data_IF_019280449589
#
_entry.id   IF_019280449589
#
_cell.length_a   1.000
_cell.length_b   1.000
_cell.length_c   1.000
_cell.angle_alpha   90.00
_cell.angle_beta   90.00
_cell.angle_gamma   90.00
#
_symmetry.space_group_name_H-M   'P 1'
#
loop_
_entity.id
_entity.type
_entity.pdbx_description
1 polymer ?
#
# COMPACT_ATOMS: atom_id res chain seq x y z
N UNK A 1 -1.37 29.85 -9.76
CA UNK A 1 -1.59 28.90 -11.02
C UNK A 1 -0.76 28.08 -10.75
N UNK A 2 -1.11 26.71 -10.72
CA UNK A 2 -0.38 25.68 -10.20
C UNK A 2 0.51 25.02 -11.50
N UNK A 3 1.84 25.08 -11.35
CA UNK A 3 2.60 24.81 -12.02
C UNK A 3 2.20 23.45 -13.01
N UNK A 4 2.63 23.53 -14.07
CA UNK A 4 2.12 22.32 -15.14
C UNK A 4 3.51 20.96 -14.54
N UNK A 5 3.06 19.70 -14.27
CA UNK A 5 4.08 18.99 -14.54
C UNK A 5 4.79 18.53 -15.87
N UNK A 6 6.21 18.96 -15.66
CA UNK A 6 7.03 18.56 -16.97
C UNK A 6 6.95 17.20 -17.41
N UNK A 7 6.89 16.82 -18.23
CA UNK A 7 6.76 15.38 -19.21
C UNK A 7 7.58 15.38 -19.70
N UNK A 8 7.52 13.79 -19.99
CA UNK A 8 8.38 12.73 -20.98
C UNK A 8 7.75 12.10 -21.60
N UNK A 9 8.51 11.66 -22.78
CA UNK A 9 7.74 10.66 -23.81
C UNK A 9 7.71 9.39 -23.38
N UNK A 10 6.67 8.41 -23.83
CA UNK A 10 7.08 6.89 -23.26
C UNK A 10 6.12 6.60 -24.53
N UNK A 11 6.63 6.22 -25.75
CA UNK A 11 6.11 5.57 -26.50
C UNK A 11 5.82 4.41 -26.43
N UNK A 12 7.13 3.26 -26.05
CA UNK A 12 7.25 1.52 -25.51
C UNK A 12 6.85 1.56 -23.94
N UNK A 13 6.47 0.40 -23.98
CA UNK A 13 6.17 -0.96 -23.38
C UNK A 13 7.14 -0.48 -22.05
N UNK A 14 7.16 -0.56 -20.90
CA UNK A 14 8.31 -0.40 -19.64
C UNK A 14 8.48 -2.23 -19.44
N UNK A 15 7.64 -3.05 -19.94
CA UNK A 15 7.93 -3.99 -19.51
C UNK A 15 8.00 -5.09 -20.62
N UNK A 16 7.90 -4.74 -21.85
CA UNK A 16 8.50 -5.69 -22.96
C UNK A 16 8.95 -5.02 -24.10
N UNK A 17 8.82 -3.48 -23.98
CA UNK A 17 9.41 -2.77 -25.09
C UNK A 17 8.72 -2.29 -26.31
N UNK A 18 7.97 -2.92 -26.49
CA UNK A 18 6.45 -2.95 -27.53
C UNK A 18 6.09 -1.61 -27.73
N UNK A 19 5.93 -0.89 -28.50
CA UNK A 19 5.37 0.27 -28.99
C UNK A 19 3.93 0.40 -28.52
N UNK A 20 3.45 1.74 -27.71
CA UNK A 20 1.82 1.51 -27.34
C UNK A 20 1.13 1.81 -28.40
N UNK A 21 -0.53 1.54 -28.22
CA UNK A 21 -1.31 2.18 -28.93
C UNK A 21 -2.38 2.87 -28.11
N UNK A 22 -2.11 3.98 -28.69
CA UNK A 22 -3.39 5.08 -28.20
C UNK A 22 -4.65 4.65 -27.67
N UNK A 23 -5.35 4.32 -26.27
CA UNK A 23 -6.27 3.77 -25.62
C UNK A 23 -7.30 4.80 -25.43
N UNK A 24 -6.88 6.35 -24.11
CA UNK A 24 -7.34 7.21 -23.83
C UNK A 24 -6.62 8.54 -23.96
N UNK A 25 -6.94 9.70 -24.81
CA UNK A 25 -6.69 10.94 -24.69
C UNK A 25 -7.57 12.23 -23.96
N UNK A 26 -6.69 13.03 -23.69
CA UNK A 26 -7.07 14.26 -23.32
C UNK A 26 -7.96 14.30 -21.52
N UNK A 27 -7.47 13.56 -21.05
CA UNK A 27 -7.38 13.60 -19.17
C UNK A 27 -7.41 14.05 -18.84
N UNK A 28 -8.26 14.33 -17.63
CA UNK A 28 -7.78 15.18 -16.46
C UNK A 28 -7.74 14.57 -15.05
N UNK A 29 -7.00 14.44 -14.00
CA UNK A 29 -7.47 13.88 -12.63
C UNK A 29 -8.61 14.53 -12.23
N UNK A 30 -9.77 13.59 -12.33
CA UNK A 30 -11.11 13.69 -11.30
C UNK A 30 -11.08 13.55 -9.96
N UNK A 31 -9.62 13.23 -9.35
CA UNK A 31 -9.85 12.82 -8.16
C UNK A 31 -9.58 13.20 -7.10
N UNK A 32 -7.84 13.97 -7.41
CA UNK A 32 -7.10 14.91 -6.87
C UNK A 32 -6.49 15.97 -7.55
N UNK A 33 -7.15 16.29 -8.52
CA UNK A 33 -6.62 17.87 -9.59
C UNK A 33 -5.04 17.91 -9.60
N UNK A 34 -4.62 16.62 -10.02
CA UNK A 34 -3.15 16.17 -10.64
C UNK A 34 -3.17 17.77 -11.71
N UNK A 35 -2.02 18.42 -11.90
CA UNK A 35 -2.05 19.40 -12.91
C UNK A 35 -1.72 18.90 -14.05
N UNK A 36 -2.72 18.89 -15.18
CA UNK A 36 -1.80 18.58 -16.73
C UNK A 36 -3.06 18.24 -17.55
N UNK A 37 -2.69 17.39 -18.69
CA UNK A 37 -3.54 16.46 -19.52
C UNK A 37 -2.73 15.39 -19.65
N UNK A 38 -4.05 14.36 -19.41
CA UNK A 38 -2.83 12.88 -19.61
C UNK A 38 -3.48 11.82 -21.14
N UNK A 39 -2.95 11.24 -21.21
CA UNK A 39 -3.06 10.71 -21.95
C UNK A 39 -2.69 9.03 -21.47
N UNK A 40 -3.10 8.14 -21.96
CA UNK A 40 -3.17 6.39 -21.57
C UNK A 40 -3.16 5.47 -22.97
N UNK A 41 -1.95 4.89 -22.81
CA UNK A 41 -1.40 3.88 -24.27
C UNK A 41 -1.71 2.59 -23.21
N UNK A 42 -2.00 1.85 -24.12
CA UNK A 42 -2.05 0.24 -24.17
C UNK A 42 -1.02 -0.29 -24.88
N UNK A 43 -0.29 -1.40 -24.38
CA UNK A 43 0.48 -2.21 -25.13
C UNK A 43 -0.44 -3.45 -25.96
N UNK A 44 -0.13 -3.36 -27.85
CA UNK A 44 -1.24 -4.49 -28.11
C UNK A 44 -0.56 -5.73 -28.01
N UNK A 45 0.33 -6.25 -27.32
CA UNK A 45 1.20 -7.35 -27.23
C UNK A 45 -0.16 -8.32 -26.60
N UNK A 46 -0.80 -8.88 -26.60
CA UNK A 46 -1.80 -9.63 -25.90
C UNK A 46 -1.40 -10.57 -24.61
N UNK A 47 0.20 -10.71 -24.16
CA UNK A 47 0.37 -11.29 -23.65
C UNK A 47 1.11 -10.06 -22.73
N UNK A 48 1.13 -9.07 -22.58
CA UNK A 48 1.68 -8.12 -21.58
C UNK A 48 0.09 -7.09 -21.14
N UNK A 49 -0.23 -6.28 -22.15
CA UNK A 49 -1.39 -5.67 -21.71
C UNK A 49 -1.38 -4.66 -21.21
N UNK A 50 -0.44 -3.67 -20.61
CA UNK A 50 0.19 -2.96 -19.71
C UNK A 50 -0.58 -1.96 -20.12
N UNK A 51 -0.92 -0.60 -19.45
CA UNK A 51 -1.19 1.07 -19.43
C UNK A 51 -0.61 1.59 -19.04
N UNK A 52 -0.10 2.61 -19.38
CA UNK A 52 0.78 3.96 -18.82
C UNK A 52 0.43 5.21 -19.29
N UNK A 53 0.86 6.27 -18.91
CA UNK A 53 0.95 6.98 -18.93
C UNK A 53 2.33 7.65 -20.36
N UNK A 54 1.61 8.33 -21.35
CA UNK A 54 2.25 8.75 -22.29
C UNK A 54 1.56 9.82 -23.26
N UNK A 55 2.39 11.56 -22.44
CA UNK A 55 3.83 11.31 -21.90
C UNK A 55 3.43 11.25 -19.87
N UNK A 56 4.67 10.67 -20.14
CA UNK A 56 4.44 10.22 -18.36
C UNK A 56 5.68 11.73 -17.27
N UNK A 57 4.95 11.71 -16.15
CA UNK A 57 5.62 12.58 -14.93
C UNK A 57 6.83 12.26 -15.08
N UNK A 58 7.73 13.89 -15.19
CA UNK A 58 8.90 13.53 -15.30
C UNK A 58 9.51 13.15 -13.59
N UNK A 59 10.87 12.55 -13.32
CA UNK A 59 10.57 12.37 -11.62
C UNK A 59 11.14 13.38 -10.96
N UNK A 60 10.99 14.56 -11.28
CA UNK A 60 11.88 15.75 -10.30
C UNK A 60 10.09 16.73 -10.40
N UNK A 61 9.47 16.11 -11.35
CA UNK A 61 8.17 16.72 -11.38
C UNK A 61 6.83 15.98 -10.66
N UNK A 62 6.74 14.80 -10.55
CA UNK A 62 6.04 13.75 -10.44
C UNK A 62 5.51 13.68 -8.91
N UNK A 63 6.27 14.34 -7.74
CA UNK A 63 5.45 14.53 -6.68
C UNK A 63 4.42 15.99 -6.83
N UNK A 64 4.77 16.46 -7.83
CA UNK A 64 3.54 17.63 -7.64
C UNK A 64 2.05 16.82 -7.89
N UNK A 65 2.01 15.40 -8.58
CA UNK A 65 0.51 14.90 -8.69
C UNK A 65 -0.21 14.50 -7.16
N UNK A 66 1.12 14.17 -5.97
CA UNK A 66 0.86 13.86 -4.78
C UNK A 66 0.51 15.12 -4.07
N UNK A 67 1.00 16.40 -4.10
CA UNK A 67 0.34 17.61 -3.38
C UNK A 67 -0.87 17.59 -2.54
N UNK A 68 -1.98 17.05 -2.79
CA UNK A 68 -2.84 16.77 -1.97
C UNK A 68 -3.69 15.48 -2.13
N UNK A 69 -2.07 14.51 -2.33
CA UNK A 69 -2.52 12.92 -1.71
C UNK A 69 -2.42 12.72 -0.35
N UNK A 70 -3.71 13.15 0.68
CA UNK A 70 -3.25 13.13 1.75
C UNK A 70 -3.22 11.06 2.50
N UNK A 71 -1.91 10.52 2.99
CA UNK A 71 -1.40 9.62 3.38
C UNK A 71 -1.90 9.82 5.36
N UNK A 72 -2.35 11.21 5.48
CA UNK A 72 -2.32 10.98 6.75
C UNK A 72 -3.69 11.55 7.20
N UNK A 73 -4.23 9.61 7.92
CA UNK A 73 -5.67 10.04 8.46
C UNK A 73 -4.64 10.03 10.28
N UNK A 74 -5.67 10.81 10.60
CA UNK A 74 -4.90 10.72 11.70
C UNK A 74 -5.64 9.45 12.41
N UNK A 75 -4.80 9.00 13.63
CA UNK A 75 -5.72 7.59 13.96
C UNK A 75 -6.68 7.76 14.83
N UNK A 76 -7.79 7.59 14.33
CA UNK A 76 -9.28 7.48 15.10
C UNK A 76 -9.08 7.09 16.38
N UNK A 77 -9.88 7.81 17.33
CA UNK A 77 -10.09 6.86 18.57
C UNK A 77 -11.05 5.84 18.33
N UNK A 78 -10.16 4.50 19.21
CA UNK A 78 -10.63 3.41 18.96
C UNK A 78 -12.11 3.06 19.74
N UNK A 79 -13.28 2.46 18.81
CA UNK A 79 -14.39 2.90 19.57
C UNK A 79 -14.39 1.80 20.89
N UNK A 80 -15.36 2.24 21.67
CA UNK A 80 -15.57 1.29 22.97
C UNK A 80 -15.73 -0.48 22.81
N UNK A 81 -15.32 -0.64 23.61
CA UNK A 81 -15.17 -2.26 23.33
C UNK A 81 -16.77 -3.12 24.14
N UNK A 82 -16.91 -3.95 23.04
CA UNK A 82 -18.02 -4.24 23.50
C UNK A 82 -18.48 -5.72 22.90
N UNK A 83 -19.33 -6.52 23.80
CA UNK A 83 -19.45 -7.90 23.33
C UNK A 83 -18.74 -8.31 21.97
N UNK A 84 -19.85 -7.75 20.72
CA UNK A 84 -20.05 -8.31 19.47
C UNK A 84 -18.31 -7.74 19.35
N UNK A 85 -18.24 -6.89 19.47
CA UNK A 85 -16.71 -7.01 18.81
C UNK A 85 -15.05 -7.28 19.79
N UNK A 86 -15.81 -7.95 20.71
CA UNK A 86 -14.74 -9.23 21.36
C UNK A 86 -14.92 -10.89 20.39
N UNK A 87 -16.22 -10.89 20.29
CA UNK A 87 -16.41 -11.87 19.43
C UNK A 87 -15.96 -11.91 18.04
N UNK A 88 -15.85 -10.75 17.31
CA UNK A 88 -15.20 -10.44 16.17
C UNK A 88 -13.94 -10.55 16.39
N UNK A 89 -13.24 -9.79 16.80
CA UNK A 89 -11.52 -10.07 17.61
C UNK A 89 -11.53 -11.56 17.89
N UNK A 90 -12.22 -12.35 18.00
CA UNK A 90 -11.71 -13.66 18.40
C UNK A 90 -11.66 -14.69 17.35
N UNK A 91 -12.95 -14.31 16.19
CA UNK A 91 -12.98 -14.72 14.94
C UNK A 91 -11.54 -14.35 14.34
N UNK A 92 -11.00 -13.08 13.98
CA UNK A 92 -10.21 -12.10 13.47
C UNK A 92 -8.49 -12.85 13.77
N UNK A 93 -8.98 -13.30 15.02
CA UNK A 93 -7.40 -14.08 15.80
C UNK A 93 -7.62 -15.25 15.42
N UNK A 94 -8.63 -15.76 15.32
CA UNK A 94 -8.51 -17.72 14.65
C UNK A 94 -8.05 -17.50 13.29
N UNK A 95 -8.59 -16.24 12.72
CA UNK A 95 -8.70 -16.77 10.80
C UNK A 95 -7.16 -16.44 11.07
N UNK A 96 -6.31 -15.63 11.34
CA UNK A 96 -5.09 -15.40 11.16
C UNK A 96 -4.27 -16.32 11.26
N UNK A 97 -4.46 -16.90 12.52
CA UNK A 97 -3.47 -17.90 13.43
C UNK A 97 -3.75 -19.28 12.28
N UNK A 98 -5.03 -19.46 11.89
CA UNK A 98 -5.11 -20.73 10.74
C UNK A 98 -4.09 -20.66 9.79
N UNK A 99 -4.60 -19.22 8.99
CA UNK A 99 -4.12 -19.28 7.63
C UNK A 99 -3.30 -18.71 7.49
N UNK A 100 -2.51 -17.99 8.09
CA UNK A 100 -1.30 -17.20 8.30
C UNK A 100 -0.03 -17.41 9.28
N UNK A 101 -0.58 -18.42 10.49
CA UNK A 101 0.13 -18.93 11.48
C UNK A 101 0.31 -17.48 12.46
N UNK A 102 -0.42 -16.37 12.59
CA UNK A 102 0.12 -15.49 13.47
C UNK A 102 -0.85 -15.68 14.75
N UNK A 103 0.04 -15.63 16.00
CA UNK A 103 -0.57 -15.94 17.14
C UNK A 103 -0.93 -17.43 17.97
N UNK A 104 -0.75 -18.14 16.97
CA UNK A 104 -1.01 -19.72 16.80
C UNK A 104 -0.97 -20.29 17.95
N UNK A 105 0.27 -20.00 19.01
CA UNK A 105 0.33 -20.15 20.06
C UNK A 105 -0.51 -20.31 21.13
N UNK A 106 -0.75 -19.16 21.17
CA UNK A 106 -1.41 -18.17 22.15
C UNK A 106 -3.27 -18.44 21.53
N UNK A 107 -3.54 -18.95 21.09
CA UNK A 107 -4.90 -19.08 19.99
C UNK A 107 -5.43 -20.27 20.27
N UNK A 108 -6.59 -20.78 20.98
CA UNK A 108 -6.94 -22.02 21.45
C UNK A 108 -7.90 -22.17 20.18
N UNK A 109 -8.04 -23.60 20.44
CA UNK A 109 -8.48 -24.35 18.82
C UNK A 109 -9.80 -24.21 18.56
N UNK A 110 -10.42 -24.00 19.14
CA UNK A 110 -12.15 -23.05 19.17
C UNK A 110 -12.22 -22.00 18.57
N UNK A 111 -11.45 -20.94 19.11
CA UNK A 111 -10.93 -19.59 18.49
C UNK A 111 -10.49 -19.90 16.95
N UNK A 112 -9.72 -20.91 16.61
CA UNK A 112 -9.60 -21.09 15.38
C UNK A 112 -10.23 -22.05 14.46
N UNK A 113 -11.19 -22.35 15.17
CA UNK A 113 -12.48 -23.19 14.29
C UNK A 113 -12.96 -21.75 13.90
N UNK A 114 -13.58 -21.29 14.74
CA UNK A 114 -14.10 -19.88 14.53
C UNK A 114 -13.88 -19.41 13.65
N UNK A 115 -12.72 -18.78 13.45
CA UNK A 115 -11.62 -18.41 11.76
C UNK A 115 -12.22 -18.46 10.67
N UNK A 116 -13.01 -19.78 10.65
CA UNK A 116 -13.73 -20.09 9.39
C UNK A 116 -15.42 -19.22 9.17
N UNK A 117 -15.98 -18.63 9.71
CA UNK A 117 -16.82 -17.75 10.05
C UNK A 117 -16.65 -16.69 9.18
N UNK A 118 -14.93 -15.98 9.18
CA UNK A 118 -14.88 -15.28 8.04
C UNK A 118 -15.16 -15.03 6.79
N UNK A 119 -15.16 -16.56 6.56
CA UNK A 119 -15.62 -16.85 4.74
C UNK A 119 -16.64 -16.59 4.66
N UNK A 120 -17.61 -16.46 5.63
CA UNK A 120 -18.95 -15.86 5.14
C UNK A 120 -19.44 -14.30 5.12
N UNK A 121 -18.02 -13.64 5.08
CA UNK A 121 -17.92 -12.30 5.03
C UNK A 121 -16.55 -11.84 4.17
N UNK A 122 -16.66 -11.89 2.67
CA UNK A 122 -15.77 -11.88 2.30
C UNK A 122 -15.03 -10.28 1.89
N UNK A 123 -15.78 -9.39 2.21
CA UNK A 123 -14.64 -8.31 2.26
C UNK A 123 -14.09 -8.25 3.52
N UNK A 124 -14.56 -8.33 4.60
CA UNK A 124 -13.93 -8.41 6.33
C UNK A 124 -12.70 -9.39 5.84
N UNK A 125 -12.86 -10.80 5.33
CA UNK A 125 -11.68 -11.48 4.84
C UNK A 125 -10.48 -10.86 4.23
N UNK A 126 -10.62 -10.31 2.74
CA UNK A 126 -9.70 -9.63 1.95
C UNK A 126 -9.39 -8.46 3.09
N UNK A 127 -9.63 -7.61 3.18
CA UNK A 127 -9.44 -6.46 4.32
C UNK A 127 -8.28 -7.10 5.43
N UNK A 128 -8.93 -8.09 5.90
CA UNK A 128 -8.10 -8.73 7.02
C UNK A 128 -6.51 -9.32 6.14
N UNK A 129 -6.58 -10.05 5.12
CA UNK A 129 -5.75 -10.84 4.15
C UNK A 129 -4.43 -9.50 3.91
N UNK A 130 -5.16 -8.42 3.61
CA UNK A 130 -4.74 -7.20 3.16
C UNK A 130 -3.62 -7.00 3.85
N UNK A 131 -4.68 -6.16 5.40
CA UNK A 131 -3.76 -5.91 6.43
C UNK A 131 -2.18 -6.63 6.64
N UNK A 132 -2.12 -7.92 6.99
CA UNK A 132 -1.37 -8.87 7.03
C UNK A 132 -0.15 -8.99 5.61
N UNK A 133 -0.66 -7.84 4.80
CA UNK A 133 0.48 -8.30 3.11
C UNK A 133 0.18 -9.59 2.66
N UNK A 134 -0.70 -10.45 3.04
CA UNK A 134 -0.93 -11.64 2.72
C UNK A 134 0.31 -12.46 3.26
N UNK A 135 1.00 -12.14 4.20
CA UNK A 135 2.38 -12.92 4.35
C UNK A 135 2.17 -13.83 5.45
N UNK A 136 2.58 -15.25 5.72
CA UNK A 136 2.72 -15.94 6.52
C UNK A 136 3.25 -15.66 7.91
N UNK A 137 2.50 -15.66 8.72
CA UNK A 137 3.63 -15.51 9.90
C UNK A 137 4.93 -15.77 9.78
N UNK A 138 6.21 -14.90 10.52
CA UNK A 138 7.60 -14.76 10.24
C UNK A 138 7.80 -14.05 11.49
N UNK A 139 8.48 -14.62 12.48
CA UNK A 139 8.69 -13.67 13.78
C UNK A 139 9.96 -13.05 13.74
N UNK A 140 10.02 -11.74 13.80
CA UNK A 140 11.23 -11.33 13.78
C UNK A 140 11.84 -10.87 12.31
N UNK A 141 11.04 -11.55 11.55
CA UNK A 141 10.81 -11.55 9.93
C UNK A 141 11.11 -10.34 9.74
N UNK A 142 12.18 -9.43 8.71
CA UNK A 142 12.72 -8.39 8.26
C UNK A 142 11.24 -7.80 7.25
N UNK A 143 11.03 -6.87 7.01
CA UNK A 143 10.50 -6.56 6.51
C UNK A 143 10.58 -4.71 5.51
N UNK A 144 10.28 -4.73 4.45
CA UNK A 144 10.66 -3.20 3.94
C UNK A 144 9.45 -2.67 3.03
N UNK A 145 8.88 -1.78 3.21
CA UNK A 145 7.71 -1.37 2.81
C UNK A 145 8.03 0.40 1.74
N UNK A 146 7.96 -0.11 0.37
CA UNK A 146 8.15 1.12 -0.67
C UNK A 146 7.42 2.15 -0.49
N UNK A 147 7.38 3.22 -0.48
CA UNK A 147 6.36 4.06 -0.63
C UNK A 147 5.63 4.18 0.69
N UNK A 148 6.26 4.05 1.71
CA UNK A 148 5.17 3.85 3.39
C UNK A 148 4.39 4.62 3.95
N UNK A 149 4.94 5.93 3.14
CA UNK A 149 3.42 7.07 3.71
C UNK A 149 4.19 7.20 5.28
N UNK A 150 2.88 7.47 5.87
CA UNK A 150 2.93 7.73 7.18
C UNK A 150 3.37 6.35 8.34
N UNK A 151 3.61 5.33 7.77
CA UNK A 151 4.22 4.04 8.46
C UNK A 151 2.50 3.46 8.63
N UNK A 152 1.54 3.49 8.55
CA UNK A 152 0.68 3.05 9.06
C UNK A 152 0.19 1.19 9.04
N UNK A 153 1.23 0.92 7.67
CA UNK A 153 1.24 -0.60 7.64
C UNK A 153 2.36 -1.18 8.28
N UNK A 154 3.57 -0.33 8.27
CA UNK A 154 4.70 -0.90 9.18
C UNK A 154 4.49 -0.95 10.40
N UNK A 155 3.72 0.10 11.45
CA UNK A 155 3.15 0.15 12.74
C UNK A 155 2.24 -1.38 12.84
N UNK A 156 1.50 -1.63 12.24
CA UNK A 156 0.77 -2.80 11.94
C UNK A 156 1.40 -3.70 11.78
N UNK A 157 2.47 -4.04 11.00
CA UNK A 157 3.38 -5.62 11.01
C UNK A 157 4.22 -5.68 12.12
N UNK A 158 4.89 -4.60 12.54
CA UNK A 158 5.38 -4.10 14.05
C UNK A 158 4.62 -4.94 15.14
N UNK A 159 3.44 -4.41 15.41
CA UNK A 159 2.77 -4.77 16.00
C UNK A 159 2.33 -6.80 16.28
N UNK A 160 2.32 -7.39 15.05
CA UNK A 160 2.22 -8.78 14.71
C UNK A 160 3.53 -9.17 14.78
N UNK A 161 5.03 -8.59 14.79
CA UNK A 161 5.94 -9.37 15.15
C UNK A 161 7.09 -9.06 13.97
N UNK A 162 7.02 -8.05 13.30
CA UNK A 162 7.80 -7.95 12.21
C UNK A 162 9.00 -6.97 12.41
N UNK A 163 10.10 -7.22 12.14
CA UNK A 163 10.95 -5.55 12.32
C UNK A 163 11.00 -5.10 10.74
N UNK A 164 9.68 -4.51 10.90
CA UNK A 164 9.30 -3.41 9.51
C UNK A 164 10.11 -2.56 9.63
N UNK A 165 10.51 -1.80 8.24
CA UNK A 165 11.14 -0.72 8.32
C UNK A 165 10.78 -0.39 6.96
N UNK A 166 10.44 1.16 6.38
CA UNK A 166 10.13 1.99 5.36
C UNK A 166 10.97 3.20 4.42
N UNK A 167 10.39 2.90 3.46
CA UNK A 167 11.19 4.45 2.72
C UNK A 167 9.81 4.88 1.79
N UNK A 168 9.86 6.36 1.81
CA UNK A 168 9.27 7.48 1.16
C UNK A 168 9.88 8.53 0.85
N UNK A 169 9.28 8.91 -0.36
CA UNK A 169 10.16 10.18 -0.60
C UNK A 169 9.21 11.22 -0.24
N UNK A 170 7.97 11.50 0.43
CA UNK A 170 7.63 12.85 1.01
C UNK A 170 7.90 12.86 2.33
N UNK A 171 8.49 13.90 2.74
CA UNK A 171 9.21 14.58 3.85
C UNK A 171 8.24 14.98 4.80
N UNK A 172 6.93 15.03 4.49
CA UNK A 172 5.99 14.80 5.89
C UNK A 172 5.47 13.77 6.14
N UNK A 173 5.58 12.80 5.36
CA UNK A 173 5.11 11.60 5.49
C UNK A 173 5.99 10.90 6.51
N UNK A 174 7.34 10.95 5.90
CA UNK A 174 8.60 10.37 6.81
C UNK A 174 8.13 10.92 8.12
N UNK A 175 8.60 12.14 8.36
CA UNK A 175 8.19 13.52 9.43
C UNK A 175 7.17 12.63 10.17
N UNK A 176 5.70 12.23 9.87
CA UNK A 176 5.10 11.77 10.88
C UNK A 176 5.42 10.15 11.14
N UNK A 177 5.57 8.93 10.24
CA UNK A 177 6.41 8.24 10.71
C UNK A 177 7.09 7.87 11.98
N UNK A 178 8.55 8.55 11.56
CA UNK A 178 8.96 8.93 12.70
C UNK A 178 8.55 9.21 14.17
N UNK A 179 7.78 10.62 14.36
CA UNK A 179 7.28 10.97 15.31
C UNK A 179 6.48 9.85 15.84
N UNK A 180 6.04 8.53 15.40
CA UNK A 180 5.44 7.46 15.87
C UNK A 180 6.40 6.50 16.00
N UNK A 181 7.69 6.78 16.10
CA UNK A 181 9.20 5.87 17.03
C UNK A 181 9.08 5.14 15.10
N UNK A 182 8.75 4.97 13.98
CA UNK A 182 8.95 3.89 12.98
C UNK A 182 9.93 4.54 12.42
N UNK A 183 10.74 3.17 11.93
CA UNK A 183 12.21 3.61 11.72
C UNK A 183 11.91 3.41 9.94
N UNK A 184 11.59 4.80 9.42
CA UNK A 184 11.37 5.09 8.05
C UNK A 184 12.52 6.26 7.37
N UNK A 185 13.36 5.64 6.42
CA UNK A 185 14.14 6.54 5.52
C UNK A 185 13.50 7.52 4.66
N UNK A 186 14.45 9.22 3.90
CA UNK A 186 13.61 9.95 3.44
C UNK A 186 14.60 9.63 1.92
N UNK A 187 13.72 9.61 0.74
CA UNK A 187 14.21 9.44 -0.29
C UNK A 187 13.81 8.54 -1.12
N UNK A 188 14.90 7.89 -2.26
CA UNK A 188 14.28 6.78 -3.17
C UNK A 188 14.64 5.79 -2.55
N UNK A 189 14.16 4.19 -3.02
CA UNK A 189 14.43 3.47 -2.64
C UNK A 189 15.96 2.80 -3.10
N UNK A 190 16.21 3.49 -4.47
CA UNK A 190 17.59 3.60 -5.02
C UNK A 190 19.10 4.31 -4.06
N UNK A 191 18.49 4.97 -3.49
CA UNK A 191 19.32 6.16 -3.24
C UNK A 191 19.47 5.28 -1.19
N UNK A 192 18.50 4.41 -1.25
CA UNK A 192 18.79 3.35 0.07
C UNK A 192 19.73 2.35 -0.27
N UNK A 193 20.56 2.20 0.46
CA UNK A 193 21.93 1.09 0.47
C UNK A 193 21.16 -0.22 1.15
N UNK A 194 20.25 -0.84 1.25
CA UNK A 194 19.27 -1.66 1.35
C UNK A 194 19.96 -3.00 1.25
N UNK A 195 20.16 -3.84 1.91
CA UNK A 195 20.79 -5.27 1.69
C UNK A 195 20.50 -5.96 0.55
#
# INVERSE_FOLDING_TARGET
MNEAIRVQEAPSCLICGTDGASLYSSLRDRLFDAPGEWHVKKCPNSACGLLWLDPMPSEEDVWKAYRNYYTHQEDKPLPPDTWPRRAYQDVKQGYLARKYGYYRETTPLWKRLMGFLLYLAPARRTYLDFNVMYLPAQPQGRLLDVGCGSGTQIEMMHSIGWSAEGVDHDAVAVKHARRKGLRVNLGTLEAQEYP
#
